data_IF_685024749393
#
_entry.id   IF_685024749393
#
_cell.length_a   1.000
_cell.length_b   1.000
_cell.length_c   1.000
_cell.angle_alpha   90.00
_cell.angle_beta   90.00
_cell.angle_gamma   90.00
#
_symmetry.space_group_name_H-M   'P 1'
#
loop_
_entity.id
_entity.type
_entity.pdbx_description
1 polymer ?
#
# COMPACT_ATOMS: atom_id res chain seq x y z
N UNK A 1 -37.53 -60.17 -20.78
CA UNK A 1 -36.29 -59.41 -21.64
C UNK A 1 -35.73 -58.33 -22.23
N UNK A 2 -35.78 -57.34 -21.46
CA UNK A 2 -34.78 -56.48 -22.53
C UNK A 2 -35.42 -55.94 -23.18
N UNK A 3 -35.87 -54.32 -23.28
CA UNK A 3 -35.18 -53.03 -22.54
C UNK A 3 -36.36 -51.50 -22.52
N UNK A 4 -35.81 -50.72 -21.01
CA UNK A 4 -36.56 -49.64 -20.93
C UNK A 4 -35.17 -48.90 -21.00
N UNK A 5 -34.72 -48.25 -22.48
CA UNK A 5 -34.05 -46.87 -22.87
C UNK A 5 -33.86 -45.87 -22.53
N UNK A 6 -33.27 -45.91 -20.77
CA UNK A 6 -33.22 -44.68 -19.90
C UNK A 6 -32.15 -43.65 -21.09
N UNK A 7 -32.90 -42.70 -21.15
CA UNK A 7 -31.80 -41.78 -22.52
C UNK A 7 -31.64 -40.84 -20.92
N UNK A 8 -30.70 -41.11 -20.11
CA UNK A 8 -29.76 -40.54 -19.52
C UNK A 8 -28.85 -39.41 -19.70
N UNK A 9 -29.50 -38.25 -20.01
CA UNK A 9 -29.07 -37.15 -20.10
C UNK A 9 -27.84 -36.92 -19.37
N UNK A 10 -27.15 -37.19 -19.04
CA UNK A 10 -25.33 -36.49 -18.75
C UNK A 10 -25.25 -34.98 -18.72
N UNK A 11 -26.22 -34.41 -18.04
CA UNK A 11 -26.26 -32.75 -17.70
C UNK A 11 -24.60 -32.97 -16.73
N UNK A 12 -23.64 -32.72 -17.24
CA UNK A 12 -22.37 -32.57 -17.12
C UNK A 12 -22.35 -31.24 -16.80
N UNK A 13 -22.78 -30.22 -16.04
CA UNK A 13 -22.54 -29.08 -15.73
C UNK A 13 -21.23 -28.75 -15.06
N UNK A 14 -20.40 -28.91 -16.58
CA UNK A 14 -18.91 -28.55 -16.67
C UNK A 14 -18.87 -26.78 -15.88
N UNK A 15 -19.03 -26.79 -14.18
CA UNK A 15 -18.30 -25.20 -14.14
C UNK A 15 -17.48 -25.07 -15.14
N UNK A 16 -17.35 -24.15 -16.03
CA UNK A 16 -16.03 -24.00 -16.45
C UNK A 16 -15.81 -22.93 -16.01
N UNK A 17 -14.30 -23.92 -15.15
CA UNK A 17 -13.13 -23.05 -14.25
C UNK A 17 -12.48 -21.20 -14.80
N UNK A 18 -12.93 -20.33 -14.82
CA UNK A 18 -12.27 -19.72 -15.26
C UNK A 18 -11.02 -19.48 -14.83
N UNK A 19 -10.24 -19.03 -16.31
CA UNK A 19 -8.90 -18.89 -15.48
C UNK A 19 -9.24 -17.89 -14.49
N UNK A 20 -7.91 -17.84 -13.45
CA UNK A 20 -7.66 -17.05 -12.49
C UNK A 20 -6.37 -16.87 -12.26
N UNK A 21 -6.04 -15.59 -11.62
CA UNK A 21 -4.37 -15.56 -11.06
C UNK A 21 -4.26 -15.44 -9.45
N UNK A 22 -3.05 -16.18 -9.58
CA UNK A 22 -2.69 -16.33 -7.77
C UNK A 22 -1.18 -15.60 -8.27
N UNK A 23 -1.25 -14.88 -6.62
CA UNK A 23 -0.27 -13.44 -6.67
C UNK A 23 0.22 -13.65 -5.73
N UNK A 24 1.62 -13.53 -5.45
CA UNK A 24 2.13 -13.84 -3.92
C UNK A 24 3.01 -12.37 -3.99
N UNK A 25 2.47 -11.50 -3.03
CA UNK A 25 3.86 -10.89 -2.34
C UNK A 25 3.94 -10.58 -0.91
N UNK A 26 4.95 -9.88 -0.94
CA UNK A 26 5.58 -9.69 0.88
C UNK A 26 5.94 -8.23 0.64
N UNK A 27 5.01 -7.23 1.65
CA UNK A 27 5.64 -5.87 1.81
C UNK A 27 6.10 -5.91 3.01
N UNK A 28 6.63 -4.80 3.58
CA UNK A 28 7.18 -4.30 4.49
C UNK A 28 7.30 -2.41 4.25
N UNK A 29 6.89 -1.96 5.66
CA UNK A 29 6.88 -0.36 5.64
C UNK A 29 7.92 -0.31 7.44
N UNK A 30 8.87 0.51 7.01
CA UNK A 30 9.80 0.68 8.58
C UNK A 30 9.37 2.15 8.79
N UNK A 31 8.55 2.28 9.27
CA UNK A 31 8.76 4.03 10.06
C UNK A 31 9.99 3.89 11.20
N UNK A 32 10.31 4.98 10.61
CA UNK A 32 11.64 5.37 12.03
C UNK A 32 11.04 5.68 13.59
N UNK A 33 11.93 5.70 14.52
CA UNK A 33 11.18 5.48 15.84
C UNK A 33 10.35 4.26 16.09
N UNK A 34 9.00 4.42 14.99
CA UNK A 34 8.09 3.64 15.64
C UNK A 34 7.85 1.83 15.59
N UNK A 35 9.08 1.39 14.67
CA UNK A 35 8.81 -0.10 14.43
C UNK A 35 8.40 -0.40 12.63
N UNK A 36 8.25 -1.59 12.71
CA UNK A 36 8.40 -2.08 11.10
C UNK A 36 6.79 -3.10 11.33
N UNK A 37 6.21 -2.75 10.38
CA UNK A 37 5.29 -3.53 9.54
C UNK A 37 5.17 -4.42 8.38
N UNK A 38 5.02 -6.03 8.29
CA UNK A 38 5.43 -6.30 7.24
C UNK A 38 4.40 -7.49 7.19
N UNK A 39 3.94 -7.98 6.05
CA UNK A 39 2.68 -8.02 5.54
C UNK A 39 3.05 -9.64 4.40
N UNK A 40 2.48 -10.73 4.56
CA UNK A 40 2.94 -11.35 3.74
C UNK A 40 1.27 -11.97 2.81
N UNK A 41 0.91 -11.66 1.59
CA UNK A 41 -0.37 -11.45 1.01
C UNK A 41 0.04 -13.10 0.24
N UNK A 42 -1.03 -13.88 0.19
CA UNK A 42 -1.51 -14.94 -1.36
C UNK A 42 -2.63 -14.38 -1.82
N UNK A 43 -2.85 -14.24 -3.01
CA UNK A 43 -3.88 -13.56 -3.82
C UNK A 43 -4.64 -14.58 -4.64
N UNK A 44 -6.00 -14.92 -4.57
CA UNK A 44 -6.42 -15.55 -5.54
C UNK A 44 -7.72 -14.61 -6.37
N UNK A 45 -7.62 -15.15 -7.76
CA UNK A 45 -8.48 -13.59 -8.46
C UNK A 45 -9.06 -14.14 -9.74
N UNK A 46 -10.09 -14.28 -9.41
CA UNK A 46 -10.64 -13.90 -11.04
C UNK A 46 -11.66 -12.96 -10.91
N UNK A 47 -11.98 -12.89 -12.32
CA UNK A 47 -12.90 -11.41 -12.96
C UNK A 47 -14.15 -11.03 -12.28
N UNK A 48 -14.20 -11.93 -11.02
CA UNK A 48 -15.49 -11.58 -10.10
C UNK A 48 -15.73 -12.11 -8.66
N UNK A 49 -13.99 -12.84 -8.47
CA UNK A 49 -13.76 -13.40 -7.23
C UNK A 49 -12.43 -12.80 -7.04
N UNK A 50 -12.16 -12.31 -5.17
CA UNK A 50 -11.05 -12.38 -5.00
C UNK A 50 -11.10 -12.88 -3.95
N UNK A 51 -9.87 -13.73 -3.30
CA UNK A 51 -9.51 -14.06 -2.05
C UNK A 51 -7.82 -13.78 -1.75
N UNK A 52 -7.92 -13.21 -0.82
CA UNK A 52 -6.52 -12.81 0.04
C UNK A 52 -6.32 -13.45 1.49
N UNK A 53 -5.44 -14.03 1.44
CA UNK A 53 -5.06 -14.28 2.38
C UNK A 53 -3.63 -13.92 3.60
N UNK A 54 -3.13 -13.01 4.29
CA UNK A 54 -2.44 -12.28 4.81
C UNK A 54 -2.19 -12.54 6.27
N UNK A 55 -0.62 -12.61 6.12
CA UNK A 55 -0.23 -13.01 7.55
C UNK A 55 0.48 -11.22 7.68
N UNK A 56 0.54 -10.66 8.96
CA UNK A 56 0.76 -9.32 9.48
C UNK A 56 1.92 -9.52 10.84
N UNK A 57 2.82 -8.97 10.65
CA UNK A 57 4.00 -8.88 11.81
C UNK A 57 4.04 -7.47 11.76
N UNK A 58 3.94 -6.81 13.41
CA UNK A 58 4.41 -5.86 13.89
C UNK A 58 5.32 -5.92 14.72
N UNK A 59 6.86 -5.17 14.88
CA UNK A 59 7.49 -5.41 15.82
C UNK A 59 8.03 -3.73 15.92
N UNK A 60 7.60 -3.19 16.94
CA UNK A 60 7.97 -1.80 17.90
C UNK A 60 8.88 -1.50 17.93
N UNK A 61 9.72 -0.51 17.87
CA UNK A 61 10.61 0.39 18.17
C UNK A 61 10.46 1.21 19.51
N UNK A 62 11.77 1.37 19.92
CA UNK A 62 11.85 2.40 21.38
C UNK A 62 10.56 2.33 22.70
N UNK A 63 10.34 3.88 22.83
CA UNK A 63 9.43 3.44 24.49
C UNK A 63 7.60 3.76 23.31
N UNK A 64 7.45 3.69 22.69
CA UNK A 64 6.28 3.21 21.96
C UNK A 64 6.05 2.04 21.98
N UNK A 65 6.71 0.92 22.57
CA UNK A 65 6.27 -0.48 22.63
C UNK A 65 4.98 -0.63 23.04
N UNK A 66 4.47 0.27 23.86
CA UNK A 66 3.00 -0.08 24.79
C UNK A 66 1.49 0.27 23.74
N UNK A 67 0.68 -0.52 24.39
CA UNK A 67 -0.37 -1.38 23.78
C UNK A 67 -1.26 -1.10 22.26
N UNK A 68 -1.54 0.76 22.62
CA UNK A 68 -1.87 1.54 21.51
C UNK A 68 -1.42 1.44 20.14
N UNK A 69 -0.14 0.79 19.56
CA UNK A 69 0.27 0.66 18.82
C UNK A 69 -0.11 -0.60 18.13
N UNK A 70 0.08 -1.66 18.97
CA UNK A 70 -0.60 -2.87 18.75
C UNK A 70 -1.95 -3.46 18.14
N UNK A 71 -2.66 -2.05 18.83
CA UNK A 71 -4.13 -1.96 18.34
C UNK A 71 -4.75 -1.70 17.19
N UNK A 72 -3.56 -0.62 16.75
CA UNK A 72 -3.67 -0.20 15.26
C UNK A 72 -3.13 -1.75 14.53
N UNK A 73 -1.59 -1.56 14.66
CA UNK A 73 -0.99 -2.54 13.50
C UNK A 73 -0.85 -4.06 14.61
N UNK A 74 -2.38 -4.34 14.03
CA UNK A 74 -2.50 -6.13 14.60
C UNK A 74 -1.91 -7.03 13.77
N UNK A 75 -1.32 -7.57 14.07
CA UNK A 75 -0.41 -8.73 14.13
C UNK A 75 -1.32 -10.05 13.66
N UNK A 76 -1.46 -10.86 13.30
CA UNK A 76 -1.77 -12.27 12.61
C UNK A 76 -2.11 -12.73 11.66
N UNK A 77 -3.00 -14.10 11.32
CA UNK A 77 -3.32 -14.27 10.01
C UNK A 77 -5.39 -13.95 9.88
N UNK A 78 -5.39 -12.97 9.03
CA UNK A 78 -6.42 -12.52 8.50
C UNK A 78 -6.77 -13.11 7.33
N UNK A 79 -8.00 -13.06 6.50
CA UNK A 79 -7.90 -13.29 5.00
C UNK A 79 -9.63 -12.21 4.60
N UNK A 80 -9.90 -12.23 3.26
CA UNK A 80 -10.97 -11.72 3.10
C UNK A 80 -11.43 -12.09 1.59
N UNK A 81 -12.73 -12.91 1.39
CA UNK A 81 -13.42 -12.86 0.59
C UNK A 81 -14.01 -11.92 -0.01
N UNK A 82 -13.84 -11.20 -1.77
CA UNK A 82 -15.00 -10.43 -1.97
C UNK A 82 -15.53 -11.33 -3.40
N UNK A 83 -16.58 -11.23 -3.20
CA UNK A 83 -17.60 -12.02 -4.21
C UNK A 83 -18.68 -10.47 -5.09
N UNK A 84 -18.34 -9.66 -6.42
CA UNK A 84 -19.04 -9.25 -6.48
C UNK A 84 -20.66 -9.46 -7.42
N UNK A 85 -20.52 -10.75 -7.35
CA UNK A 85 -22.22 -11.39 -8.24
C UNK A 85 -22.81 -11.43 -6.50
N UNK A 86 -22.55 -11.55 -5.45
CA UNK A 86 -23.39 -11.90 -4.70
C UNK A 86 -23.44 -10.34 -3.62
N UNK A 87 -22.69 -9.35 -4.19
CA UNK A 87 -22.03 -7.79 -3.71
C UNK A 87 -21.70 -8.36 -2.13
N UNK A 88 -20.99 -8.38 -2.01
CA UNK A 88 -20.37 -9.36 -0.21
C UNK A 88 -19.12 -9.12 -0.35
N UNK A 89 -18.52 -8.71 0.74
CA UNK A 89 -17.13 -8.91 1.73
C UNK A 89 -17.31 -9.71 2.20
N UNK A 90 -16.36 -11.02 2.61
CA UNK A 90 -16.06 -12.05 3.62
C UNK A 90 -14.65 -11.35 4.62
N UNK A 91 -14.80 -11.00 5.95
CA UNK A 91 -14.02 -10.96 6.49
C UNK A 91 -13.61 -12.20 7.59
N UNK A 92 -12.32 -12.86 7.21
CA UNK A 92 -11.97 -14.13 7.94
C UNK A 92 -10.97 -13.69 9.20
N UNK A 93 -10.90 -14.34 10.42
CA UNK A 93 -9.96 -14.64 11.24
C UNK A 93 -9.73 -15.86 11.45
N UNK A 94 -8.74 -16.09 10.66
CA UNK A 94 -7.97 -17.51 10.55
C UNK A 94 -7.42 -17.86 12.15
N UNK A 95 -7.05 -17.31 12.77
CA UNK A 95 -6.75 -17.50 14.55
C UNK A 95 -8.25 -17.50 15.10
N UNK A 96 -9.20 -17.63 15.53
CA UNK A 96 -10.56 -17.83 15.75
C UNK A 96 -11.24 -18.43 14.74
N UNK A 97 -11.48 -18.75 13.97
CA UNK A 97 -11.70 -19.30 12.89
C UNK A 97 -13.66 -18.58 13.22
N UNK A 98 -13.33 -17.15 12.85
CA UNK A 98 -14.47 -16.83 12.90
C UNK A 98 -14.82 -15.47 11.40
N UNK A 99 -15.85 -15.32 10.91
CA UNK A 99 -16.31 -14.58 9.69
C UNK A 99 -16.93 -13.58 10.25
N UNK A 100 -16.87 -12.61 9.08
CA UNK A 100 -17.88 -11.21 9.26
C UNK A 100 -18.56 -11.30 7.63
N UNK A 101 -19.72 -11.21 7.28
CA UNK A 101 -20.30 -10.69 5.82
C UNK A 101 -20.50 -9.28 6.45
N UNK A 102 -19.97 -8.43 4.95
CA UNK A 102 -20.42 -6.91 4.82
C UNK A 102 -20.89 -6.84 3.45
N UNK A 103 -22.14 -6.20 3.33
CA UNK A 103 -22.44 -5.52 1.77
C UNK A 103 -21.55 -4.62 1.20
N UNK A 104 -21.57 -4.92 -0.10
CA UNK A 104 -20.76 -4.17 -0.97
C UNK A 104 -21.20 -2.55 -1.23
N UNK A 105 -21.29 -1.56 -0.73
CA UNK A 105 -22.33 -0.51 -0.99
C UNK A 105 -21.73 0.67 -1.36
N UNK A 106 -22.18 1.30 -2.45
CA UNK A 106 -21.97 2.31 -3.47
C UNK A 106 -21.41 3.19 -1.96
N UNK A 107 -20.39 3.57 -2.33
CA UNK A 107 -19.89 4.96 -1.66
C UNK A 107 -20.49 6.16 -1.68
N UNK A 108 -21.06 6.69 -1.01
CA UNK A 108 -21.91 8.05 -1.22
C UNK A 108 -20.74 8.63 -1.65
N UNK A 109 -20.83 9.26 -2.89
CA UNK A 109 -19.83 10.20 -3.21
C UNK A 109 -21.18 11.34 -3.11
N UNK A 110 -20.74 12.30 -2.03
CA UNK A 110 -21.50 13.17 -2.02
C UNK A 110 -21.27 14.41 -3.24
N UNK A 111 -21.86 14.42 -3.93
CA UNK A 111 -22.59 15.01 -4.63
C UNK A 111 -22.44 16.60 -3.87
N UNK A 112 -21.48 17.41 -4.58
CA UNK A 112 -21.94 19.12 -3.65
C UNK A 112 -22.70 19.34 -4.38
N UNK A 113 -23.87 19.47 -3.86
CA UNK A 113 -25.17 19.72 -4.64
C UNK A 113 -26.18 20.12 -3.26
N UNK A 114 -26.62 20.83 -2.91
CA UNK A 114 -27.29 21.04 -1.71
C UNK A 114 -28.99 20.46 -1.70
N UNK A 115 -29.42 19.40 -0.57
CA UNK A 115 -30.67 19.17 -0.16
C UNK A 115 -31.07 17.93 -1.30
N UNK A 116 -31.73 16.89 -0.15
CA UNK A 116 -32.72 17.25 0.85
C UNK A 116 -32.82 15.53 1.11
N UNK A 117 -32.89 15.47 2.48
CA UNK A 117 -33.59 13.74 2.52
C UNK A 117 -33.05 13.06 3.56
N UNK A 118 -33.15 13.33 5.40
CA UNK A 118 -33.63 12.36 6.14
C UNK A 118 -33.05 11.79 7.14
N UNK A 119 -31.41 11.90 7.38
CA UNK A 119 -31.54 11.20 9.13
C UNK A 119 -31.72 11.43 10.33
N UNK A 120 -32.53 10.69 11.02
CA UNK A 120 -33.02 11.33 12.42
C UNK A 120 -31.38 11.13 13.39
N UNK A 121 -31.57 12.53 14.43
CA UNK A 121 -31.22 13.04 15.77
C UNK A 121 -29.38 11.55 15.80
N UNK A 122 -28.49 12.45 16.15
CA UNK A 122 -27.50 12.24 17.03
C UNK A 122 -26.67 13.09 16.49
N UNK A 123 -26.12 14.63 17.30
CA UNK A 123 -25.40 15.66 17.64
C UNK A 123 -25.10 15.93 16.55
N UNK A 124 -25.10 17.52 16.33
CA UNK A 124 -24.67 18.43 15.67
C UNK A 124 -23.12 18.41 15.61
N UNK A 125 -21.87 18.08 14.81
CA UNK A 125 -21.10 18.43 13.98
C UNK A 125 -21.23 19.64 12.90
N UNK A 126 -21.22 20.49 13.09
CA UNK A 126 -20.69 21.61 12.12
C UNK A 126 -19.87 20.83 11.10
N UNK A 127 -20.76 21.66 9.80
CA UNK A 127 -19.72 21.29 8.44
C UNK A 127 -18.27 21.64 8.74
N UNK A 128 -18.04 20.97 8.70
CA UNK A 128 -16.11 21.31 8.35
C UNK A 128 -16.11 22.23 7.13
N UNK A 129 -16.01 23.54 7.01
CA UNK A 129 -15.68 24.23 5.73
C UNK A 129 -14.06 23.55 5.32
N UNK A 130 -14.71 23.10 3.70
CA UNK A 130 -13.08 22.79 2.93
C UNK A 130 -12.87 24.11 3.04
N UNK A 131 -11.71 24.46 3.84
CA UNK A 131 -10.84 25.31 3.73
C UNK A 131 -9.96 25.26 2.92
N UNK A 132 -9.38 26.33 2.19
CA UNK A 132 -8.49 26.38 0.73
C UNK A 132 -7.15 26.05 1.68
N UNK A 133 -6.40 24.62 0.74
CA UNK A 133 -5.35 24.41 1.14
C UNK A 133 -4.22 25.52 1.85
N UNK A 134 -3.88 25.37 3.04
CA UNK A 134 -2.66 26.33 3.15
C UNK A 134 -1.61 25.91 2.75
N UNK A 135 -1.00 25.21 2.12
CA UNK A 135 -0.10 25.25 1.31
C UNK A 135 0.16 25.43 0.26
N UNK A 136 1.25 25.80 -0.35
CA UNK A 136 1.42 26.04 -1.79
C UNK A 136 2.16 24.77 -2.11
N UNK A 137 2.51 24.15 -3.65
CA UNK A 137 4.08 23.40 -4.06
C UNK A 137 4.33 24.57 -5.05
N UNK A 138 6.09 24.61 -4.23
CA UNK A 138 6.67 25.80 -5.09
C UNK A 138 7.01 25.28 -6.05
N UNK A 139 7.66 23.57 -5.63
CA UNK A 139 8.39 22.91 -7.17
C UNK A 139 8.43 21.82 -6.59
N UNK A 140 7.67 21.03 -8.21
CA UNK A 140 7.97 19.74 -8.01
C UNK A 140 8.64 19.05 -9.13
N UNK A 141 9.18 17.73 -8.95
CA UNK A 141 10.53 16.61 -10.00
C UNK A 141 10.28 16.00 -9.38
N UNK A 142 9.76 14.88 -11.07
CA UNK A 142 9.61 13.80 -10.55
C UNK A 142 10.35 13.32 -11.94
N UNK A 143 11.14 11.98 -11.83
CA UNK A 143 12.01 11.86 -13.00
C UNK A 143 12.46 10.18 -12.57
N UNK A 144 12.26 9.25 -14.02
CA UNK A 144 12.47 7.91 -13.89
C UNK A 144 14.38 7.57 -14.73
N UNK A 145 14.93 6.97 -14.24
CA UNK A 145 16.34 6.60 -14.59
C UNK A 145 16.48 5.48 -14.64
N UNK A 146 16.51 4.82 -16.28
CA UNK A 146 16.88 3.42 -16.63
C UNK A 146 18.54 3.08 -15.97
N UNK A 147 18.73 1.48 -15.33
CA UNK A 147 20.01 1.85 -15.21
C UNK A 147 20.73 0.21 -15.81
N UNK A 148 21.31 0.49 -16.56
CA UNK A 148 22.16 -0.90 -16.89
C UNK A 148 22.22 -2.01 -15.85
N UNK A 149 21.21 -2.70 -14.98
CA UNK A 149 21.35 -3.28 -14.60
C UNK A 149 20.48 -4.74 -14.09
N UNK A 150 20.51 -5.41 -14.64
CA UNK A 150 19.85 -6.73 -14.72
C UNK A 150 20.03 -7.97 -13.78
N UNK A 151 18.57 -8.78 -13.17
CA UNK A 151 18.91 -9.63 -12.21
C UNK A 151 17.36 -10.20 -12.34
N UNK A 152 17.75 -11.67 -12.13
CA UNK A 152 16.53 -12.95 -12.09
C UNK A 152 16.33 -12.59 -10.25
N UNK A 153 14.79 -12.22 -9.96
CA UNK A 153 14.23 -12.28 -8.53
C UNK A 153 13.15 -12.69 -8.80
N UNK A 154 13.03 -13.66 -7.67
CA UNK A 154 11.53 -14.94 -8.04
C UNK A 154 11.68 -15.75 -8.95
N UNK A 155 12.48 -16.21 -9.80
CA UNK A 155 12.42 -16.20 -11.37
C UNK A 155 11.71 -15.77 -12.63
N UNK A 156 11.60 -14.07 -12.04
CA UNK A 156 11.69 -13.08 -13.22
C UNK A 156 12.83 -12.61 -13.79
N UNK A 157 13.02 -12.41 -14.71
CA UNK A 157 14.12 -11.57 -15.62
C UNK A 157 14.30 -10.36 -15.47
N UNK A 158 14.74 -9.73 -13.78
CA UNK A 158 14.61 -8.12 -14.11
C UNK A 158 14.94 -6.82 -14.29
N UNK A 159 14.72 -5.45 -14.65
CA UNK A 159 15.86 -4.57 -15.12
C UNK A 159 15.60 -3.31 -14.13
N UNK A 160 16.52 -2.96 -13.77
CA UNK A 160 16.43 -1.79 -12.87
C UNK A 160 15.88 -0.36 -13.34
N UNK A 161 14.97 0.31 -11.94
CA UNK A 161 15.02 1.71 -12.99
C UNK A 161 15.04 2.61 -11.28
N UNK A 162 15.73 3.93 -11.37
CA UNK A 162 15.53 4.66 -9.79
C UNK A 162 14.25 5.54 -10.47
N UNK A 163 13.40 5.73 -9.49
CA UNK A 163 12.53 6.80 -9.53
C UNK A 163 12.80 7.59 -8.52
N UNK A 164 12.72 8.91 -8.48
CA UNK A 164 12.80 10.25 -7.85
C UNK A 164 11.63 10.83 -7.83
N UNK A 165 10.87 11.78 -6.54
CA UNK A 165 9.96 12.04 -6.57
C UNK A 165 10.29 13.28 -5.62
N UNK A 166 10.61 14.95 -5.78
CA UNK A 166 10.92 15.96 -4.70
C UNK A 166 9.35 17.05 -4.62
N UNK A 167 9.31 17.11 -4.09
CA UNK A 167 8.30 18.28 -3.21
C UNK A 167 8.47 19.39 -3.09
N UNK A 168 9.06 20.92 -2.97
CA UNK A 168 9.24 21.33 -2.35
C UNK A 168 8.28 22.56 -1.95
N UNK A 169 7.75 22.59 -0.73
CA UNK A 169 6.06 23.39 -0.51
C UNK A 169 6.89 24.86 0.18
N UNK A 170 5.57 25.37 0.84
CA UNK A 170 5.48 26.35 1.56
C UNK A 170 3.41 26.95 1.67
N UNK A 171 3.75 26.97 3.17
CA UNK A 171 2.56 26.95 4.20
C UNK A 171 2.29 28.92 3.63
N UNK A 172 1.60 28.89 3.00
CA UNK A 172 0.97 30.47 2.49
C UNK A 172 0.53 31.42 4.08
N UNK A 173 0.05 30.71 5.22
CA UNK A 173 -0.14 31.39 6.25
C UNK A 173 1.01 31.96 7.11
N UNK A 174 1.68 30.25 7.02
CA UNK A 174 3.18 30.77 8.35
C UNK A 174 4.56 31.27 7.27
N UNK A 175 4.09 31.14 6.23
CA UNK A 175 5.47 31.52 5.21
C UNK A 175 6.24 30.03 5.96
N UNK A 176 5.89 29.39 6.21
CA UNK A 176 7.23 28.04 6.47
C UNK A 176 7.40 27.21 5.20
N UNK A 177 8.74 27.05 4.95
CA UNK A 177 9.13 25.90 3.97
C UNK A 177 9.18 24.65 4.11
N UNK A 178 9.06 23.65 3.19
CA UNK A 178 9.65 22.09 3.69
C UNK A 178 10.05 21.75 1.78
N UNK A 179 10.82 20.12 2.40
CA UNK A 179 10.92 19.82 1.10
C UNK A 179 10.61 18.14 1.68
N UNK A 180 9.50 17.31 0.82
CA UNK A 180 9.53 16.29 0.87
C UNK A 180 10.19 15.65 -0.85
N UNK A 181 10.65 14.41 -0.55
CA UNK A 181 11.33 13.62 -1.36
C UNK A 181 10.83 12.18 -1.25
N UNK A 182 10.90 11.22 -2.39
CA UNK A 182 10.76 10.01 -2.38
C UNK A 182 11.57 9.19 -3.42
N UNK A 183 12.83 8.61 -2.90
CA UNK A 183 13.74 7.45 -3.64
C UNK A 183 13.27 6.31 -3.65
N UNK A 184 12.72 5.84 -4.76
CA UNK A 184 12.35 4.81 -4.73
C UNK A 184 13.21 3.89 -6.15
N UNK A 185 13.80 2.59 -5.79
CA UNK A 185 14.45 1.20 -6.55
C UNK A 185 13.05 0.47 -7.15
N UNK A 186 12.89 0.56 -8.66
CA UNK A 186 12.23 -0.16 -8.75
C UNK A 186 12.40 -1.23 -9.51
N UNK A 187 12.28 -2.85 -9.73
CA UNK A 187 12.83 -3.86 -11.01
C UNK A 187 11.44 -4.38 -11.03
N UNK A 188 11.63 -3.73 -12.69
CA UNK A 188 10.60 -4.46 -13.44
C UNK A 188 10.93 -5.73 -14.26
N UNK A 189 9.91 -6.72 -14.46
CA UNK A 189 9.54 -7.67 -15.75
C UNK A 189 9.19 -7.45 -17.03
N UNK A 190 9.94 -8.07 -18.19
CA UNK A 190 8.99 -8.12 -19.48
C UNK A 190 7.83 -8.65 -19.07
N UNK A 191 6.63 -7.94 -19.76
CA UNK A 191 5.36 -8.50 -20.19
C UNK A 191 5.43 -9.87 -20.99
N UNK A 192 5.37 -10.94 -20.30
CA UNK A 192 5.40 -12.55 -21.17
C UNK A 192 3.38 -12.25 -21.12
N UNK A 193 3.02 -13.17 -22.00
CA UNK A 193 1.45 -13.81 -22.00
C UNK A 193 0.84 -13.86 -20.66
N UNK A 194 1.93 -14.93 -19.82
CA UNK A 194 0.88 -15.07 -18.35
C UNK A 194 0.82 -13.96 -17.51
N UNK A 195 1.55 -12.99 -17.44
CA UNK A 195 2.08 -11.63 -16.90
C UNK A 195 0.76 -10.76 -17.33
N UNK A 196 0.47 -11.04 -18.62
CA UNK A 196 -0.55 -10.11 -19.71
C UNK A 196 -1.90 -10.63 -18.91
N UNK A 197 -2.18 -11.78 -19.00
CA UNK A 197 -3.18 -12.57 -18.54
C UNK A 197 -3.30 -11.90 -17.07
N UNK A 198 -2.74 -12.06 -16.40
CA UNK A 198 -2.71 -12.32 -14.97
C UNK A 198 -3.17 -10.74 -14.16
N UNK A 199 -2.66 -9.71 -15.44
CA UNK A 199 -2.78 -8.10 -14.94
C UNK A 199 -4.07 -7.68 -15.54
N UNK A 200 -4.60 -8.50 -16.74
CA UNK A 200 -6.05 -8.13 -16.97
C UNK A 200 -7.02 -8.62 -16.34
N UNK A 201 -6.67 -9.60 -15.72
CA UNK A 201 -7.74 -10.26 -14.32
C UNK A 201 -7.72 -9.28 -13.13
N UNK A 202 -6.66 -8.93 -12.97
CA UNK A 202 -6.05 -7.92 -11.89
C UNK A 202 -6.91 -6.84 -12.31
N UNK A 203 -6.94 -6.09 -13.45
CA UNK A 203 -7.78 -4.83 -13.65
C UNK A 203 -9.16 -4.93 -14.00
N UNK A 204 -9.30 -6.18 -14.52
CA UNK A 204 -11.18 -6.39 -14.99
C UNK A 204 -11.82 -6.58 -13.41
N UNK A 205 -10.80 -7.09 -12.56
CA UNK A 205 -11.79 -7.39 -11.24
C UNK A 205 -12.05 -5.87 -10.77
N UNK A 206 -10.87 -5.23 -10.54
CA UNK A 206 -10.68 -3.42 -9.99
C UNK A 206 -11.53 -2.75 -10.57
N UNK A 207 -12.11 -2.99 -11.95
CA UNK A 207 -12.75 -1.89 -12.82
C UNK A 207 -14.51 -2.61 -12.00
N UNK A 208 -14.48 -3.75 -12.26
CA UNK A 208 -15.64 -4.60 -11.63
C UNK A 208 -16.33 -4.31 -10.06
N UNK A 209 -15.59 -4.11 -9.66
CA UNK A 209 -15.25 -4.08 -7.45
C UNK A 209 -15.57 -2.28 -7.94
N UNK A 210 -15.04 -1.55 -8.04
CA UNK A 210 -15.28 -0.06 -8.54
C UNK A 210 -16.48 0.25 -8.77
N UNK A 211 -17.18 -0.32 -10.16
CA UNK A 211 -18.45 -0.10 -10.59
C UNK A 211 -19.15 -0.28 -9.53
N UNK A 212 -19.00 -1.38 -8.79
CA UNK A 212 -19.72 -1.92 -7.61
C UNK A 212 -19.88 -1.02 -6.28
N UNK A 213 -19.09 0.05 -6.09
CA UNK A 213 -18.32 0.88 -5.20
C UNK A 213 -19.23 1.72 -5.85
N UNK A 214 -19.55 2.35 -6.92
CA UNK A 214 -19.77 3.84 -7.57
C UNK A 214 -18.96 4.57 -8.02
N UNK A 215 -17.56 4.07 -7.96
CA UNK A 215 -16.52 5.17 -8.29
C UNK A 215 -16.31 4.68 -9.84
N UNK A 216 -16.06 6.08 -10.09
CA UNK A 216 -15.90 6.14 -11.87
C UNK A 216 -14.33 5.74 -12.28
N UNK A 217 -14.38 4.23 -12.95
CA UNK A 217 -13.04 3.77 -13.30
C UNK A 217 -11.94 4.78 -13.86
N UNK A 218 -12.61 5.66 -14.70
CA UNK A 218 -11.70 6.29 -15.27
C UNK A 218 -11.25 7.22 -14.45
N UNK A 219 -11.14 7.68 -13.33
CA UNK A 219 -10.79 8.75 -12.35
C UNK A 219 -9.21 7.70 -11.25
N UNK A 220 -9.38 6.59 -11.53
CA UNK A 220 -8.54 5.58 -10.25
C UNK A 220 -7.32 5.11 -11.42
N UNK A 221 -7.59 4.68 -12.58
CA UNK A 221 -6.47 4.14 -13.54
C UNK A 221 -5.28 4.71 -13.43
N UNK A 222 -5.15 6.07 -13.23
CA UNK A 222 -3.49 6.73 -13.04
C UNK A 222 -3.18 6.93 -11.09
N UNK A 223 -4.06 5.58 -10.26
CA UNK A 223 -3.45 5.61 -8.95
C UNK A 223 -2.79 4.88 -9.33
N UNK A 224 -2.33 3.52 -9.61
CA UNK A 224 -2.51 1.76 -9.98
C UNK A 224 -0.49 1.64 -9.44
N UNK A 225 0.18 2.69 -9.23
CA UNK A 225 2.00 2.85 -8.76
C UNK A 225 2.23 2.02 -7.35
N UNK A 226 1.21 1.80 -6.81
CA UNK A 226 1.46 0.91 -5.62
C UNK A 226 1.17 2.78 -4.77
N UNK A 227 0.45 3.45 -4.80
CA UNK A 227 0.51 4.51 -4.22
C UNK A 227 -0.57 4.46 -3.08
N UNK A 228 -1.02 3.57 -2.65
CA UNK A 228 -1.87 3.14 -1.26
C UNK A 228 -1.45 4.06 -0.30
N UNK A 229 0.04 3.77 0.03
CA UNK A 229 0.51 4.27 0.90
C UNK A 229 0.52 5.61 1.25
N UNK A 230 0.70 6.39 0.35
CA UNK A 230 0.19 7.64 -0.55
C UNK A 230 -1.15 8.08 0.48
N UNK A 231 -2.39 7.67 0.19
CA UNK A 231 -3.00 7.65 0.63
C UNK A 231 -3.61 6.86 2.56
N UNK A 232 -2.92 6.17 2.58
CA UNK A 232 -2.46 5.97 3.99
C UNK A 232 -1.42 7.48 4.83
N UNK A 233 -0.66 7.82 4.44
CA UNK A 233 -0.32 8.65 5.41
C UNK A 233 -0.84 10.02 5.25
N UNK A 234 -1.84 10.39 4.06
CA UNK A 234 -2.91 11.15 4.17
C UNK A 234 -3.69 10.91 4.92
N UNK A 235 -4.33 10.17 5.44
CA UNK A 235 -5.15 9.48 6.13
C UNK A 235 -4.17 9.49 7.85
N UNK A 236 -3.10 9.22 8.21
CA UNK A 236 -1.92 9.69 9.08
C UNK A 236 -1.91 10.79 9.48
N UNK A 237 -2.05 11.94 8.50
CA UNK A 237 -1.99 13.43 8.60
C UNK A 237 -2.71 14.29 7.80
N UNK A 238 -4.31 14.19 8.23
CA UNK A 238 -5.40 14.79 7.96
C UNK A 238 -4.97 16.70 7.52
N UNK A 239 -4.53 16.87 8.52
CA UNK A 239 -3.59 18.41 8.04
C UNK A 239 -2.59 18.80 7.32
N UNK A 240 -1.77 17.59 7.04
CA UNK A 240 -0.88 18.14 6.24
C UNK A 240 -0.52 17.08 5.09
N UNK A 241 -1.61 16.73 4.49
CA UNK A 241 -1.76 15.92 2.98
C UNK A 241 -1.80 16.92 2.25
N UNK A 242 -1.44 17.97 1.97
CA UNK A 242 -1.64 18.27 0.65
C UNK A 242 -0.80 18.38 -0.26
N UNK A 243 -1.00 17.27 -1.29
CA UNK A 243 -0.84 16.87 -2.78
C UNK A 243 -1.12 15.70 -2.80
N UNK A 244 -1.94 15.61 -4.08
CA UNK A 244 -2.07 13.99 -4.80
C UNK A 244 -1.86 14.46 -5.66
N UNK A 245 0.13 14.51 -6.34
CA UNK A 245 0.76 14.73 -7.44
C UNK A 245 -0.30 14.39 -8.93
N UNK A 246 -1.19 13.59 -8.63
CA UNK A 246 -1.42 12.28 -9.60
C UNK A 246 -1.46 13.11 -11.02
N UNK A 247 -2.33 14.83 -11.26
CA UNK A 247 -2.69 15.30 -12.49
C UNK A 247 -1.55 16.42 -13.79
N UNK A 248 -0.45 15.90 -13.06
CA UNK A 248 0.73 16.70 -14.05
C UNK A 248 1.42 16.08 -15.09
N UNK A 249 1.14 16.57 -16.38
CA UNK A 249 1.30 15.23 -17.32
C UNK A 249 2.53 15.57 -17.63
N UNK A 250 3.73 15.73 -17.09
CA UNK A 250 5.09 15.52 -16.59
C UNK A 250 5.23 14.41 -16.02
N UNK A 251 4.67 13.92 -14.79
CA UNK A 251 4.85 12.90 -14.24
C UNK A 251 4.55 11.23 -14.81
N UNK A 252 3.33 11.90 -15.93
CA UNK A 252 2.94 10.25 -16.53
C UNK A 252 3.74 10.28 -17.65
N UNK A 253 4.31 11.20 -18.27
CA UNK A 253 5.68 11.23 -19.16
C UNK A 253 6.74 10.57 -18.76
N UNK A 254 7.52 10.79 -17.71
CA UNK A 254 8.29 9.91 -17.11
C UNK A 254 7.77 8.46 -16.36
N UNK A 255 6.84 8.52 -16.08
CA UNK A 255 6.25 6.92 -16.01
C UNK A 255 6.10 5.75 -16.86
N UNK A 256 5.87 6.58 -18.21
CA UNK A 256 6.12 5.71 -19.46
C UNK A 256 7.57 5.01 -19.84
N UNK A 257 8.65 5.97 -18.79
CA UNK A 257 9.78 5.14 -18.63
C UNK A 257 9.75 3.82 -18.17
N UNK A 258 8.84 3.34 -17.26
CA UNK A 258 8.81 2.46 -16.71
C UNK A 258 8.57 1.32 -17.34
N UNK A 259 9.25 0.66 -17.78
CA UNK A 259 8.80 -0.77 -19.01
C UNK A 259 8.68 -2.40 -17.77
N UNK A 260 7.75 -2.70 -18.11
CA UNK A 260 7.31 -3.85 -17.95
C UNK A 260 6.94 -3.96 -16.84
N UNK A 261 6.52 -4.81 -15.98
CA UNK A 261 6.15 -4.80 -14.78
C UNK A 261 6.67 -5.20 -13.02
N UNK A 262 6.33 -4.19 -12.86
CA UNK A 262 7.03 -4.44 -11.21
C UNK A 262 7.14 -5.44 -10.24
N UNK A 263 7.94 -6.10 -9.79
CA UNK A 263 8.48 -7.33 -9.11
C UNK A 263 9.21 -6.86 -7.87
N UNK A 264 9.97 -5.63 -8.07
CA UNK A 264 10.62 -5.74 -6.54
C UNK A 264 9.78 -3.76 -6.38
N UNK A 265 9.75 -3.01 -5.45
CA UNK A 265 9.51 -1.61 -5.58
C UNK A 265 10.06 -1.43 -3.99
N UNK A 266 11.19 -0.62 -3.58
CA UNK A 266 11.90 -0.51 -2.52
C UNK A 266 12.42 0.91 -2.12
N UNK A 267 11.60 1.60 -1.72
CA UNK A 267 11.97 3.06 -1.26
C UNK A 267 12.08 3.54 0.12
N UNK A 268 12.63 4.58 0.03
CA UNK A 268 12.54 5.85 1.19
C UNK A 268 12.08 7.75 1.39
N UNK A 269 11.64 7.17 2.19
CA UNK A 269 10.72 8.92 2.15
C UNK A 269 11.31 9.61 3.20
N UNK A 270 11.88 11.01 2.81
CA UNK A 270 12.33 12.12 3.76
C UNK A 270 11.36 13.25 3.37
N UNK A 271 11.05 14.08 4.85
CA UNK A 271 10.34 15.38 4.90
C UNK A 271 11.35 16.14 5.69
N UNK A 272 11.86 17.16 5.39
CA UNK A 272 12.99 18.29 5.93
C UNK A 272 11.92 19.38 6.10
N UNK A 273 11.83 19.63 7.76
CA UNK A 273 10.94 20.77 8.16
C UNK A 273 12.03 21.99 9.05
N UNK A 274 12.56 22.95 8.37
CA UNK A 274 13.54 23.75 8.59
C UNK A 274 13.53 23.96 10.47
N UNK A 275 12.03 24.36 10.95
CA UNK A 275 12.23 24.49 12.73
C UNK A 275 12.60 22.63 13.58
N UNK A 276 11.85 21.60 12.78
CA UNK A 276 12.42 20.48 13.30
C UNK A 276 13.70 19.86 13.30
N UNK A 277 14.09 20.63 11.73
CA UNK A 277 15.75 19.89 11.65
C UNK A 277 16.62 20.70 12.82
N UNK A 278 16.18 21.94 13.41
CA UNK A 278 17.20 22.78 14.15
C UNK A 278 16.93 22.25 15.36
N UNK A 279 16.09 21.74 16.02
CA UNK A 279 15.46 21.08 17.30
C UNK A 279 15.85 19.63 17.19
N UNK A 280 16.11 18.92 16.36
CA UNK A 280 17.20 17.23 15.54
C UNK A 280 17.91 18.00 15.80
N UNK A 281 18.83 19.09 15.80
CA UNK A 281 20.00 19.19 15.32
C UNK A 281 20.83 19.15 16.94
N UNK A 282 19.86 19.99 17.99
CA UNK A 282 20.42 20.22 19.02
C UNK A 282 19.74 18.97 20.30
N UNK A 283 19.02 18.23 19.63
CA UNK A 283 18.99 17.05 20.73
C UNK A 283 19.87 15.88 20.46
N UNK A 284 20.57 15.69 19.31
CA UNK A 284 21.85 15.26 18.93
C UNK A 284 23.03 15.92 19.40
N UNK A 285 23.13 16.96 19.63
CA UNK A 285 24.53 17.57 20.70
C UNK A 285 23.74 17.17 22.14
N UNK A 286 22.26 17.31 22.37
CA UNK A 286 22.27 16.91 23.70
C UNK A 286 22.61 15.28 24.58
N UNK A 287 22.07 14.58 23.61
CA UNK A 287 22.26 12.98 23.80
C UNK A 287 23.52 12.65 23.62
N UNK A 288 24.53 13.84 23.22
CA UNK A 288 26.16 13.48 23.07
C UNK A 288 26.80 14.31 24.70
N UNK A 289 25.85 15.01 25.05
CA UNK A 289 26.61 15.94 26.50
C UNK A 289 26.30 15.84 27.48
N UNK A 290 26.30 14.82 28.11
CA UNK A 290 25.74 14.57 29.78
C UNK A 290 25.96 13.19 30.17
N UNK A 291 27.26 13.04 30.49
CA UNK A 291 28.26 12.26 31.83
C UNK A 291 29.58 12.63 32.04
N UNK A 292 29.62 13.54 33.13
CA UNK A 292 31.15 13.99 33.55
C UNK A 292 31.38 12.80 34.13
N UNK A 293 33.15 12.78 33.77
CA UNK A 293 33.95 12.02 34.49
C UNK A 293 35.42 12.80 34.46
N UNK A 294 35.71 13.20 35.32
CA UNK A 294 37.36 14.08 35.25
C UNK A 294 37.87 12.93 34.75
N UNK A 295 39.02 13.02 34.65
CA UNK A 295 40.86 12.67 34.95
C UNK A 295 40.87 10.99 34.29
N UNK A 296 41.41 10.45 33.28
CA UNK A 296 42.97 10.28 33.02
C UNK A 296 43.07 10.16 31.47
N UNK A 297 44.61 10.91 30.74
CA UNK A 297 45.66 10.37 30.62
C UNK A 297 45.88 8.87 30.06
N UNK A 298 46.01 8.60 28.86
CA UNK A 298 46.95 7.34 28.26
C UNK A 298 46.13 7.54 26.99
N UNK A 299 47.25 7.35 25.75
CA UNK A 299 46.96 7.53 24.42
C UNK A 299 46.86 5.92 23.95
N UNK A 300 46.30 6.17 22.59
CA UNK A 300 45.98 4.88 21.74
C UNK A 300 44.37 4.78 21.36
N UNK A 301 44.24 5.46 20.35
CA UNK A 301 43.11 4.90 18.94
C UNK A 301 42.85 5.81 18.07
N UNK A 302 43.89 6.55 17.49
CA UNK A 302 44.11 7.08 15.85
C UNK A 302 44.00 6.28 15.23
N UNK A 303 42.81 5.18 14.94
CA UNK A 303 43.24 4.55 13.47
C UNK A 303 41.62 3.99 13.52
N UNK A 304 41.00 5.04 13.05
CA UNK A 304 39.71 4.78 12.16
C UNK A 304 38.38 5.79 12.15
N UNK A 305 39.11 6.80 11.96
CA UNK A 305 37.97 7.38 11.30
C UNK A 305 37.63 7.67 10.14
N UNK A 306 36.96 6.75 9.67
CA UNK A 306 36.40 6.81 8.37
C UNK A 306 35.38 7.84 8.07
N UNK A 307 35.14 8.45 6.92
CA UNK A 307 34.47 9.31 6.57
C UNK A 307 33.12 9.97 7.62
N UNK A 308 33.37 11.50 8.00
CA UNK A 308 32.48 11.99 8.74
C UNK A 308 31.40 11.91 7.53
N UNK A 309 30.29 11.20 7.92
CA UNK A 309 28.92 11.22 6.96
C UNK A 309 28.24 12.57 7.56
N UNK A 310 27.80 13.46 6.49
CA UNK A 310 27.22 14.38 7.01
C UNK A 310 25.92 13.72 7.75
N UNK A 311 25.64 15.10 8.71
CA UNK A 311 24.65 14.49 9.54
C UNK A 311 23.21 13.97 8.59
N UNK A 312 23.11 12.96 8.32
CA UNK A 312 22.29 11.85 8.02
C UNK A 312 20.81 12.22 7.70
N UNK A 313 20.25 13.07 7.03
CA UNK A 313 18.74 13.17 6.82
C UNK A 313 18.64 11.28 6.90
N UNK A 314 17.94 11.32 7.64
CA UNK A 314 16.97 9.41 8.33
C UNK A 314 15.67 9.39 7.59
N UNK A 315 14.93 8.29 6.48
CA UNK A 315 14.32 8.85 6.49
C UNK A 315 13.27 8.75 6.93
N UNK A 316 12.00 9.20 7.07
CA UNK A 316 10.82 9.66 8.13
C UNK A 316 10.10 7.59 8.30
N UNK A 317 9.94 7.10 6.95
CA UNK A 317 10.05 6.04 7.04
C UNK A 317 10.39 4.77 5.79
N UNK A 318 11.02 3.55 5.09
CA UNK A 318 10.91 2.92 4.20
C UNK A 318 10.01 2.39 4.14
N UNK A 319 10.06 1.65 2.38
CA UNK A 319 8.83 0.65 2.41
C UNK A 319 9.60 -0.40 1.08
N UNK A 320 9.21 -1.55 0.97
CA UNK A 320 9.59 -2.59 0.45
C UNK A 320 8.93 -3.57 0.24
N UNK A 321 8.01 -3.92 -1.42
CA UNK A 321 7.41 -4.86 -1.73
C UNK A 321 7.81 -5.58 -2.71
N UNK A 322 7.62 -7.03 -3.05
CA UNK A 322 8.01 -7.99 -3.72
C UNK A 322 6.98 -9.21 -4.29
N UNK A 323 7.28 -8.74 -5.34
CA UNK A 323 6.52 -10.19 -6.22
C UNK A 323 6.95 -11.23 -5.81
N UNK A 324 6.75 -12.51 -4.98
CA UNK A 324 7.08 -13.82 -4.99
C UNK A 324 6.89 -14.49 -5.91
N UNK A 325 5.25 -14.26 -6.41
CA UNK A 325 4.85 -15.36 -7.20
C UNK A 325 3.92 -14.63 -7.82
N UNK A 326 3.32 -14.97 -9.54
CA UNK A 326 2.42 -14.69 -10.33
C UNK A 326 2.36 -15.78 -11.57
N UNK A 327 0.81 -16.00 -11.44
CA UNK A 327 0.94 -17.24 -12.32
C UNK A 327 -0.84 -16.57 -12.64
N UNK A 328 -0.85 -17.90 -13.60
CA UNK A 328 -2.40 -18.31 -14.22
C UNK A 328 -2.72 -19.43 -13.58
N UNK A 329 -4.01 -19.84 -13.15
CA UNK A 329 -4.58 -21.09 -12.53
C UNK A 329 -5.82 -21.02 -12.52
N UNK A 330 -6.29 -21.98 -13.05
CA UNK A 330 -7.98 -22.47 -13.25
C UNK A 330 -8.31 -22.85 -11.37
N UNK A 331 -9.32 -22.16 -10.97
CA UNK A 331 -9.80 -22.50 -9.51
C UNK A 331 -10.92 -23.17 -9.19
N UNK A 332 -11.26 -24.18 -8.10
CA UNK A 332 -12.37 -24.59 -7.57
C UNK A 332 -13.56 -23.32 -7.04
N UNK A 333 -14.71 -23.32 -7.70
CA UNK A 333 -15.16 -22.22 -6.82
C UNK A 333 -15.64 -22.10 -4.90
N UNK A 334 -15.17 -23.74 -4.43
CA UNK A 334 -14.69 -23.64 -3.47
C UNK A 334 -13.95 -22.66 -2.64
N UNK A 335 -12.77 -22.53 -3.15
CA UNK A 335 -11.78 -21.42 -2.86
C UNK A 335 -12.00 -19.86 -2.84
N UNK A 336 -13.34 -19.51 -3.12
CA UNK A 336 -14.01 -18.58 -2.79
C UNK A 336 -15.36 -18.22 -1.69
N UNK A 337 -15.45 -19.35 -1.25
CA UNK A 337 -16.38 -19.62 0.21
C UNK A 337 -15.68 -19.62 1.51
N UNK A 338 -16.26 -19.40 2.57
CA UNK A 338 -16.15 -19.43 3.87
C UNK A 338 -15.75 -21.25 4.22
N UNK A 339 -14.17 -21.04 4.80
CA UNK A 339 -13.18 -22.41 5.13
C UNK A 339 -14.76 -23.22 5.88
N UNK A 340 -14.82 -24.46 6.14
CA UNK A 340 -15.60 -25.07 7.23
C UNK A 340 -15.13 -25.23 8.39
N UNK A 341 -15.66 -24.83 9.23
CA UNK A 341 -15.29 -24.66 10.92
C UNK A 341 -15.59 -23.40 11.11
N UNK A 342 -15.37 -22.38 10.50
CA UNK A 342 -15.73 -21.26 10.53
C UNK A 342 -17.58 -20.56 10.68
N UNK A 343 -16.99 -20.17 12.01
CA UNK A 343 -18.15 -19.45 12.79
C UNK A 343 -18.21 -17.98 12.70
N UNK A 344 -19.86 -17.64 12.31
CA UNK A 344 -20.22 -16.31 12.25
C UNK A 344 -19.93 -15.84 13.56
N UNK A 345 -19.23 -14.49 13.38
CA UNK A 345 -18.98 -13.27 14.66
C UNK A 345 -20.64 -12.54 14.70
N UNK A 346 -21.26 -12.99 15.99
CA UNK A 346 -22.55 -11.45 16.09
C UNK A 346 -21.65 -10.34 16.70
#
# INVERSE_FOLDING_TARGET
SRWIGALMVLLLLGMAASAGTVKKTQSEVKFTKIGKYRVNATEYLTTDQKRVDEETKFKGEGFLKNMAVKLIFKSGKQGQIIQLPASQIVQLDHKKKTYRIQPIKPVAMKDSGPGEGEMEEGEEEAPAEQGESEVEIVRMEFTVTPFDEEKTINGFPCRKYGVLWLTEWRNKTTDEHGTDSLYTTVWTTPYTEEIREAVETEKTFSSNYLKKLGIDVDAMQEAVLGMNWMQMLGKLNPEESAASPTNSPDIATELKKLEGYPIVIDGAYFAIRPKKAREMAEEEEEESGGLGFKKSLGGFLKKKMKKKKKPGLQPVFTYYTEVQELRTEAFSPDLFTIPSGYKEKQ
#
